data_IF_836403349706
#
_entry.id   IF_836403349706
#
_cell.length_a   1.000
_cell.length_b   1.000
_cell.length_c   1.000
_cell.angle_alpha   90.00
_cell.angle_beta   90.00
_cell.angle_gamma   90.00
#
_symmetry.space_group_name_H-M   'P 1'
#
loop_
_entity.id
_entity.type
_entity.pdbx_description
1 polymer ?
#
# COMPACT_ATOMS: atom_id res chain seq x y z
N UNK A 1 -26.80 28.59 -12.34
CA UNK A 1 -26.16 26.86 -12.78
C UNK A 1 -24.63 27.26 -12.02
N UNK A 2 -24.65 26.33 -10.85
CA UNK A 2 -23.96 25.66 -10.08
C UNK A 2 -22.23 25.38 -10.83
N UNK A 3 -21.22 25.25 -11.57
CA UNK A 3 -20.44 24.52 -11.97
C UNK A 3 -20.06 23.67 -10.66
N UNK A 4 -19.93 22.19 -11.06
CA UNK A 4 -19.44 21.19 -10.76
C UNK A 4 -17.85 20.97 -11.29
N UNK A 5 -17.09 21.72 -10.51
CA UNK A 5 -15.30 21.46 -10.71
C UNK A 5 -14.85 21.40 -9.77
N UNK A 6 -14.28 20.54 -9.88
CA UNK A 6 -13.03 20.04 -8.39
C UNK A 6 -13.30 19.54 -7.66
N UNK A 7 -13.79 18.40 -7.18
CA UNK A 7 -13.59 17.95 -6.42
C UNK A 7 -12.23 16.59 -5.93
N UNK A 8 -11.24 17.04 -6.67
CA UNK A 8 -10.31 16.43 -6.72
C UNK A 8 -9.05 16.35 -5.72
N UNK A 9 -9.87 15.72 -4.23
CA UNK A 9 -8.94 15.03 -3.39
C UNK A 9 -8.93 14.00 -3.74
N UNK A 10 -7.52 14.20 -4.97
CA UNK A 10 -6.10 13.18 -4.91
C UNK A 10 -6.12 12.54 -3.58
N UNK A 11 -6.88 11.58 -3.12
CA UNK A 11 -6.45 10.96 -1.35
C UNK A 11 -5.35 10.47 -0.99
N UNK A 12 -4.62 10.97 -0.30
CA UNK A 12 -3.22 10.81 0.14
C UNK A 12 -2.58 9.34 -0.59
N UNK A 13 -1.47 9.20 -1.34
CA UNK A 13 -1.13 8.30 -2.40
C UNK A 13 -0.61 7.20 -1.25
N UNK A 14 -1.25 6.58 -0.24
CA UNK A 14 -0.43 5.93 0.93
C UNK A 14 1.16 5.21 0.54
N UNK A 15 2.06 5.79 1.33
CA UNK A 15 3.42 5.18 1.02
C UNK A 15 3.67 3.86 1.46
N UNK A 16 4.01 2.47 0.90
CA UNK A 16 4.73 1.25 1.53
C UNK A 16 6.10 1.35 1.32
N UNK A 17 6.71 1.00 2.13
CA UNK A 17 8.36 0.52 1.72
C UNK A 17 8.75 -1.19 2.01
N UNK A 18 9.62 -0.82 1.61
CA UNK A 18 10.38 -2.20 1.20
C UNK A 18 10.71 -3.09 2.70
N UNK A 19 11.25 -4.17 2.50
CA UNK A 19 11.41 -4.72 3.68
C UNK A 19 12.65 -4.26 4.57
N UNK A 20 13.45 -3.58 3.50
CA UNK A 20 14.99 -3.36 3.92
C UNK A 20 14.89 -1.56 4.61
N UNK A 21 13.37 -1.04 3.74
CA UNK A 21 13.19 0.64 4.02
C UNK A 21 13.33 1.75 3.49
N UNK A 22 14.95 0.84 2.20
CA UNK A 22 15.28 1.99 1.30
C UNK A 22 14.34 2.05 0.46
N UNK A 23 13.89 1.29 -0.44
CA UNK A 23 12.75 1.37 -1.44
C UNK A 23 11.37 1.98 -0.73
N UNK A 24 10.53 2.72 -2.01
CA UNK A 24 9.29 2.68 -1.55
C UNK A 24 8.43 2.33 -2.99
N UNK A 25 6.87 2.56 -2.38
CA UNK A 25 6.10 2.34 -3.32
C UNK A 25 4.39 2.67 -3.62
N UNK A 26 3.60 2.93 -4.13
CA UNK A 26 2.39 3.37 -3.75
C UNK A 26 1.63 2.46 -3.99
N UNK A 27 0.62 2.37 -2.92
CA UNK A 27 -0.78 1.98 -2.71
C UNK A 27 -1.64 2.25 -4.03
N UNK A 28 -1.80 1.10 -5.18
CA UNK A 28 -2.90 2.19 -5.99
C UNK A 28 -4.37 1.72 -5.82
N UNK A 29 -4.30 1.24 -4.62
CA UNK A 29 -6.17 1.11 -3.95
C UNK A 29 -6.58 -0.41 -4.80
N UNK A 30 -5.76 -1.12 -5.95
CA UNK A 30 -5.98 -2.17 -5.83
C UNK A 30 -6.13 -3.37 -4.54
N UNK A 31 -6.71 -3.77 -3.89
CA UNK A 31 -6.85 -4.87 -3.52
C UNK A 31 -7.57 -6.49 -3.94
N UNK A 32 -6.56 -7.44 -3.08
CA UNK A 32 -7.43 -8.80 -3.62
C UNK A 32 -6.90 -9.89 -2.14
N UNK A 33 -8.07 -10.64 -2.50
CA UNK A 33 -7.82 -12.22 -1.17
C UNK A 33 -6.40 -12.35 -1.43
N UNK A 34 -5.69 -12.73 0.35
CA UNK A 34 -4.23 -13.21 -0.04
C UNK A 34 -4.11 -14.92 -0.76
N UNK A 35 -3.47 -15.21 -1.41
CA UNK A 35 -3.14 -16.14 -2.03
C UNK A 35 -2.55 -17.24 -1.27
N UNK A 36 -2.46 -16.32 0.08
CA UNK A 36 -1.66 -17.93 0.75
C UNK A 36 -1.90 -18.85 1.47
N UNK A 37 -2.27 -20.01 1.13
CA UNK A 37 -3.20 -21.02 2.04
C UNK A 37 -3.18 -20.71 3.10
N UNK A 38 -4.68 -20.73 4.39
CA UNK A 38 -4.67 -20.57 5.22
C UNK A 38 -4.71 -19.06 5.68
N UNK A 39 -4.67 -18.00 5.13
CA UNK A 39 -4.28 -16.81 5.10
C UNK A 39 -6.00 -16.21 4.93
N UNK A 40 -6.22 -15.25 5.57
CA UNK A 40 -8.23 -14.96 5.67
C UNK A 40 -7.45 -12.84 5.44
N UNK A 41 -6.38 -12.88 5.23
CA UNK A 41 -6.14 -11.34 4.98
C UNK A 41 -6.18 -11.25 3.62
N UNK A 42 -6.04 -9.71 3.55
CA UNK A 42 -6.09 -8.88 2.15
C UNK A 42 -4.88 -9.10 1.25
N UNK A 43 -4.20 -9.16 0.12
CA UNK A 43 -3.18 -8.36 -0.33
C UNK A 43 -3.87 -7.17 -1.06
N UNK A 44 -2.63 -6.01 -0.58
CA UNK A 44 -2.77 -4.75 -1.64
C UNK A 44 -1.95 -4.72 -2.54
N UNK A 45 -2.66 -3.66 -3.88
CA UNK A 45 -1.65 -3.65 -4.90
C UNK A 45 -0.60 -2.27 -4.89
N UNK A 46 1.01 -2.74 -4.31
CA UNK A 46 1.93 -1.87 -4.43
C UNK A 46 2.43 -1.77 -5.70
N UNK A 47 2.54 -0.38 -6.47
CA UNK A 47 3.59 -0.06 -7.47
C UNK A 47 4.68 0.64 -7.12
N UNK A 48 5.95 -0.44 -7.21
CA UNK A 48 7.25 0.12 -6.71
C UNK A 48 7.90 0.87 -7.90
N UNK A 49 8.83 2.21 -7.65
CA UNK A 49 9.45 3.23 -8.51
C UNK A 49 10.11 2.54 -9.62
N UNK A 50 10.46 1.50 -9.82
CA UNK A 50 10.89 0.45 -10.74
C UNK A 50 9.73 0.24 -11.64
N UNK A 51 8.54 0.30 -11.47
CA UNK A 51 7.17 -0.01 -12.23
C UNK A 51 6.96 -1.41 -11.81
N UNK A 52 7.32 -2.05 -10.99
CA UNK A 52 7.35 -3.21 -10.71
C UNK A 52 5.73 -3.33 -9.99
N UNK A 53 4.63 -4.28 -9.88
CA UNK A 53 3.74 -4.36 -9.04
C UNK A 53 3.83 -5.58 -8.14
N UNK A 54 3.71 -5.28 -6.75
CA UNK A 54 3.68 -6.32 -5.53
C UNK A 54 2.33 -6.25 -5.09
N UNK A 55 2.40 -7.38 -4.18
CA UNK A 55 0.45 -7.94 -3.40
C UNK A 55 0.90 -8.09 -2.03
N UNK A 56 1.80 -7.53 -1.53
CA UNK A 56 1.95 -8.00 0.53
C UNK A 56 0.59 -8.23 0.69
N UNK A 57 0.55 -9.34 1.28
CA UNK A 57 -0.39 -9.33 2.45
C UNK A 57 -0.64 -8.11 3.83
N UNK A 58 -1.94 -8.31 4.20
CA UNK A 58 -2.69 -6.84 5.01
C UNK A 58 -1.39 -7.24 6.38
N UNK A 59 -1.18 -8.39 6.58
CA UNK A 59 -0.71 -9.29 7.58
C UNK A 59 0.83 -9.46 7.88
N UNK A 60 1.69 -9.06 6.45
CA UNK A 60 2.72 -8.67 6.96
C UNK A 60 3.18 -7.16 6.58
N UNK A 61 1.91 -6.53 6.68
CA UNK A 61 2.53 -4.70 6.55
C UNK A 61 2.34 -4.44 7.88
N UNK A 62 3.52 -3.69 8.12
CA UNK A 62 3.10 -2.89 9.30
C UNK A 62 3.00 -1.74 9.19
N UNK A 63 2.06 -0.71 9.95
CA UNK A 63 2.08 0.42 9.84
C UNK A 63 2.57 1.37 10.96
N UNK A 64 3.47 2.67 10.59
CA UNK A 64 4.41 3.23 11.23
C UNK A 64 3.43 4.70 11.41
N UNK A 65 4.06 5.20 12.72
CA UNK A 65 3.21 5.83 13.25
C UNK A 65 3.23 7.40 12.64
N UNK A 66 3.79 7.44 11.22
CA UNK A 66 3.46 8.60 10.55
C UNK A 66 2.59 8.09 9.17
N UNK A 67 1.59 7.24 9.36
CA UNK A 67 1.15 6.42 8.29
C UNK A 67 1.19 5.98 7.39
N UNK A 68 2.78 5.45 7.11
CA UNK A 68 3.73 5.13 5.96
C UNK A 68 3.11 3.33 6.49
N UNK A 69 3.05 2.55 5.51
CA UNK A 69 3.11 1.26 5.60
C UNK A 69 4.62 0.69 5.44
N UNK A 70 5.03 -0.28 6.07
CA UNK A 70 6.30 -1.62 4.92
C UNK A 70 5.94 -2.54 5.18
N UNK A 71 6.61 -3.25 4.34
CA UNK A 71 6.33 -5.15 4.19
C UNK A 71 7.15 -5.58 4.95
N UNK A 72 7.28 -6.43 5.67
CA UNK A 72 7.50 -7.62 6.66
C UNK A 72 8.89 -6.79 7.50
N UNK A 73 8.91 -5.56 7.52
CA UNK A 73 9.66 -4.60 8.78
C UNK A 73 10.00 -5.48 10.07
N UNK A 74 10.74 -5.22 10.97
CA UNK A 74 10.53 -5.95 12.22
C UNK A 74 9.44 -4.63 12.94
N UNK A 75 8.41 -4.71 13.73
CA UNK A 75 8.16 -4.01 14.39
C UNK A 75 9.34 -3.17 15.35
N UNK A 76 9.16 -1.81 15.06
CA UNK A 76 10.78 -1.21 15.57
C UNK A 76 9.91 -0.97 17.63
#
# INVERSE_FOLDING_TARGET
MRSAADFQASAPQQRVFSTDGITFGILTGGSRRCQLEGCLGRSFAVRWQDGQLTYPCSKGLIEHSSGSQQVGGKAQ
#
